data_IF_313524539939
#
_entry.id   IF_313524539939
#
_cell.length_a   1.000
_cell.length_b   1.000
_cell.length_c   1.000
_cell.angle_alpha   90.00
_cell.angle_beta   90.00
_cell.angle_gamma   90.00
#
_symmetry.space_group_name_H-M   'P 1'
#
loop_
_entity.id
_entity.type
_entity.pdbx_description
1 polymer ?
#
# COMPACT_ATOMS: atom_id res chain seq x y z
N UNK A 1 73.17 29.89 -46.39
CA UNK A 1 72.93 28.82 -45.61
C UNK A 1 71.11 28.75 -46.04
N UNK A 2 70.71 28.37 -47.23
CA UNK A 2 69.23 28.38 -48.06
C UNK A 2 68.44 27.24 -47.04
N UNK A 3 67.06 27.74 -46.34
CA UNK A 3 66.33 27.29 -46.05
C UNK A 3 65.44 26.43 -46.68
N UNK A 4 65.01 25.34 -47.13
CA UNK A 4 63.62 25.23 -47.46
C UNK A 4 62.56 25.42 -46.69
N UNK A 5 61.61 25.86 -47.40
CA UNK A 5 60.23 26.40 -46.69
C UNK A 5 59.47 25.03 -47.52
N UNK A 6 58.93 24.06 -47.05
CA UNK A 6 58.53 22.92 -46.89
C UNK A 6 56.42 24.08 -47.15
N UNK A 7 56.03 24.06 -48.25
CA UNK A 7 54.71 24.25 -48.56
C UNK A 7 53.66 23.38 -48.60
N UNK A 8 52.95 23.21 -46.82
CA UNK A 8 51.59 22.71 -46.94
C UNK A 8 50.58 22.78 -47.52
N UNK A 9 50.02 22.32 -48.20
CA UNK A 9 48.68 22.65 -49.16
C UNK A 9 47.60 21.62 -48.42
N UNK A 10 46.76 22.24 -47.82
CA UNK A 10 45.57 21.43 -47.00
C UNK A 10 44.56 21.22 -48.18
N UNK A 11 44.63 20.32 -48.31
CA UNK A 11 43.21 20.12 -49.45
C UNK A 11 41.96 19.88 -48.22
N UNK A 12 40.83 20.85 -48.85
CA UNK A 12 39.99 20.75 -47.66
C UNK A 12 39.18 19.77 -48.65
N UNK A 13 38.73 18.78 -47.97
CA UNK A 13 37.91 17.70 -48.47
C UNK A 13 36.36 18.42 -48.14
N UNK A 14 35.66 18.96 -48.78
CA UNK A 14 33.85 18.99 -48.99
C UNK A 14 33.40 17.90 -48.49
N UNK A 15 32.94 17.33 -47.21
CA UNK A 15 32.63 16.15 -47.44
C UNK A 15 30.76 16.61 -46.77
N UNK A 16 29.93 15.82 -47.48
CA UNK A 16 28.60 16.45 -46.93
C UNK A 16 28.01 16.09 -45.63
N UNK A 17 27.30 17.03 -44.55
CA UNK A 17 27.13 16.63 -43.51
C UNK A 17 26.72 14.93 -43.34
N UNK A 18 26.79 14.02 -42.63
CA UNK A 18 25.77 13.26 -42.48
C UNK A 18 24.35 13.52 -42.43
N UNK A 19 23.11 13.13 -42.69
CA UNK A 19 21.49 13.39 -42.24
C UNK A 19 21.18 13.47 -41.15
N UNK A 20 20.85 14.14 -40.79
CA UNK A 20 20.66 14.07 -39.01
C UNK A 20 19.46 12.98 -39.10
N UNK A 21 19.57 12.04 -37.96
CA UNK A 21 18.80 10.98 -38.06
C UNK A 21 17.52 11.43 -38.28
N UNK A 22 16.53 10.58 -38.95
CA UNK A 22 15.30 11.46 -39.38
C UNK A 22 14.06 10.80 -38.49
N UNK A 23 14.16 10.21 -37.39
CA UNK A 23 13.12 9.77 -36.55
C UNK A 23 13.58 9.78 -35.30
N UNK A 24 13.10 10.75 -34.51
CA UNK A 24 13.51 10.82 -32.94
C UNK A 24 12.87 9.97 -31.98
N UNK A 25 13.82 9.35 -31.30
CA UNK A 25 13.58 8.23 -30.22
C UNK A 25 12.70 8.66 -28.74
N UNK A 26 13.14 9.51 -29.15
CA UNK A 26 12.36 10.42 -27.70
C UNK A 26 10.84 9.73 -27.44
N UNK A 27 9.94 9.88 -28.53
CA UNK A 27 8.57 8.81 -27.96
C UNK A 27 8.93 7.40 -26.90
N UNK A 28 9.82 6.39 -27.82
CA UNK A 28 9.94 5.32 -27.49
C UNK A 28 10.18 5.26 -26.09
N UNK A 29 11.43 6.31 -25.45
CA UNK A 29 11.84 6.73 -24.38
C UNK A 29 10.52 7.11 -23.24
N UNK A 30 9.44 8.16 -23.64
CA UNK A 30 9.40 8.96 -22.65
C UNK A 30 7.79 7.95 -22.63
N UNK A 31 7.20 6.83 -23.87
CA UNK A 31 6.75 5.38 -23.11
C UNK A 31 7.31 4.34 -22.69
N UNK A 32 8.33 4.28 -22.97
CA UNK A 32 9.00 3.33 -22.37
C UNK A 32 9.07 3.58 -20.54
N UNK A 33 9.36 5.22 -20.36
CA UNK A 33 9.55 5.89 -18.79
C UNK A 33 7.78 5.50 -18.38
N UNK A 34 7.08 5.95 -19.07
CA UNK A 34 5.75 5.92 -18.18
C UNK A 34 5.02 4.39 -18.06
N UNK A 35 5.35 3.56 -19.21
CA UNK A 35 5.21 2.06 -18.81
C UNK A 35 6.07 1.29 -17.14
N UNK A 36 7.29 1.67 -17.61
CA UNK A 36 7.78 1.07 -16.60
C UNK A 36 7.90 2.04 -15.14
N UNK A 37 7.38 3.66 -15.06
CA UNK A 37 6.50 4.03 -13.80
C UNK A 37 5.80 3.02 -13.13
N UNK A 38 4.38 3.11 -13.90
CA UNK A 38 3.33 2.52 -13.95
C UNK A 38 3.35 1.19 -13.56
N UNK A 39 4.31 0.01 -13.90
CA UNK A 39 4.72 -1.49 -13.41
C UNK A 39 5.05 -0.79 -11.93
N UNK A 40 6.51 -0.60 -11.50
CA UNK A 40 6.60 0.39 -10.15
C UNK A 40 6.05 0.07 -9.71
N UNK A 41 5.01 0.96 -9.75
CA UNK A 41 4.08 2.20 -8.46
C UNK A 41 2.93 0.46 -8.76
N UNK A 42 2.63 0.03 -9.57
CA UNK A 42 1.45 -1.11 -9.29
C UNK A 42 2.33 -2.19 -8.09
N UNK A 43 3.33 -2.77 -8.55
CA UNK A 43 4.37 -3.69 -8.05
C UNK A 43 4.75 -3.03 -6.42
N UNK A 44 5.17 -2.46 -6.33
CA UNK A 44 5.39 -1.59 -4.78
C UNK A 44 4.17 -1.28 -4.27
N UNK A 45 2.87 -1.25 -4.60
CA UNK A 45 1.87 -0.40 -3.76
C UNK A 45 1.25 -1.77 -3.62
N UNK A 46 1.68 -3.09 -4.26
CA UNK A 46 1.17 -4.18 -4.28
C UNK A 46 1.34 -4.94 -3.24
N UNK A 47 3.15 -5.05 -2.93
CA UNK A 47 4.15 -5.72 -2.11
C UNK A 47 3.79 -4.80 -0.91
N UNK A 48 3.61 -3.54 -0.38
CA UNK A 48 3.13 -3.15 0.35
C UNK A 48 1.79 -3.30 0.70
N UNK A 49 0.85 -3.60 0.12
CA UNK A 49 -0.36 -3.65 0.85
C UNK A 49 -0.69 -5.13 1.11
N UNK A 50 0.50 -6.26 0.60
CA UNK A 50 0.75 -7.68 1.09
C UNK A 50 1.24 -7.64 2.66
N UNK A 51 2.09 -6.72 2.72
CA UNK A 51 3.30 -6.29 3.90
C UNK A 51 1.81 -6.26 4.80
N UNK A 52 1.31 -5.09 5.14
CA UNK A 52 -0.13 -5.07 5.93
C UNK A 52 -0.70 -5.88 6.22
N UNK A 53 -1.74 -6.57 5.01
CA UNK A 53 -1.99 -8.00 5.20
C UNK A 53 -1.53 -8.76 5.76
N UNK A 54 -0.28 -9.40 5.45
CA UNK A 54 0.39 -9.99 6.65
C UNK A 54 0.36 -9.63 7.75
N UNK A 55 0.28 -8.87 8.42
CA UNK A 55 0.30 -8.15 9.94
C UNK A 55 -0.43 -8.73 10.57
N UNK A 56 0.18 -8.79 11.38
CA UNK A 56 -0.75 -9.49 12.96
C UNK A 56 -2.06 -8.32 13.79
N UNK A 57 -1.75 -7.16 13.00
CA UNK A 57 -2.23 -6.04 13.61
C UNK A 57 -3.71 -6.44 12.91
N UNK A 58 -3.65 -6.72 11.86
CA UNK A 58 -4.74 -6.96 10.43
C UNK A 58 -5.34 -8.13 10.81
N UNK A 59 -4.33 -9.12 10.93
CA UNK A 59 -5.05 -10.81 11.43
C UNK A 59 -6.08 -10.45 12.92
N UNK A 60 -5.45 -9.94 14.05
CA UNK A 60 -6.08 -9.54 15.17
C UNK A 60 -7.30 -8.84 15.01
N UNK A 61 -7.38 -7.54 14.39
CA UNK A 61 -8.69 -6.79 14.15
C UNK A 61 -9.86 -7.57 13.67
N UNK A 62 -9.24 -8.46 12.48
CA UNK A 62 -10.30 -8.63 11.19
C UNK A 62 -11.04 -10.18 12.66
N UNK A 63 -10.18 -10.84 13.34
CA UNK A 63 -10.60 -11.77 14.22
C UNK A 63 -11.52 -11.35 15.26
N UNK A 64 -11.19 -9.88 16.00
CA UNK A 64 -12.33 -9.49 16.49
C UNK A 64 -13.53 -9.40 15.90
N UNK A 65 -13.24 -8.56 15.04
CA UNK A 65 -14.59 -8.24 13.72
C UNK A 65 -15.15 -9.35 13.62
N UNK A 66 -14.70 -10.43 13.33
CA UNK A 66 -15.50 -11.85 13.07
C UNK A 66 -16.18 -12.19 13.62
N UNK A 67 -16.26 -12.28 14.83
CA UNK A 67 -16.77 -12.55 16.42
C UNK A 67 -17.76 -11.98 16.92
N UNK A 68 -17.59 -10.65 16.56
CA UNK A 68 -18.09 -9.90 17.60
C UNK A 68 -19.64 -9.79 16.47
N UNK A 69 -20.33 -10.04 18.04
CA UNK A 69 -22.02 -10.56 17.61
C UNK A 69 -22.97 -9.55 16.85
N UNK A 70 -22.28 -8.14 17.03
CA UNK A 70 -23.06 -6.83 16.25
C UNK A 70 -22.64 -6.75 15.18
N UNK A 71 -21.45 -6.99 14.99
CA UNK A 71 -20.68 -7.34 13.61
C UNK A 71 -21.82 -8.44 12.83
N UNK A 72 -21.65 -9.84 13.03
CA UNK A 72 -22.73 -10.71 12.74
C UNK A 72 -24.26 -10.11 12.35
N UNK A 73 -24.78 -9.32 13.24
CA UNK A 73 -26.08 -9.55 13.45
C UNK A 73 -25.82 -8.12 11.84
N UNK A 74 -24.74 -7.29 11.60
CA UNK A 74 -24.79 -6.00 10.91
C UNK A 74 -24.58 -7.08 9.44
N UNK A 75 -23.60 -7.58 9.23
CA UNK A 75 -23.08 -8.00 7.65
C UNK A 75 -23.55 -9.59 7.46
N UNK A 76 -23.87 -10.41 8.22
CA UNK A 76 -24.36 -11.78 8.91
C UNK A 76 -22.75 -12.84 9.33
N UNK A 77 -23.66 -14.09 9.24
CA UNK A 77 -22.42 -14.97 9.53
C UNK A 77 -21.04 -14.89 8.61
N UNK A 78 -20.19 -15.99 9.14
CA UNK A 78 -18.96 -15.93 8.01
C UNK A 78 -18.37 -14.54 7.81
N UNK A 79 -17.98 -13.73 8.65
CA UNK A 79 -17.45 -12.39 7.94
C UNK A 79 -15.61 -12.79 7.98
N UNK A 80 -15.92 -12.16 6.48
CA UNK A 80 -14.07 -12.44 5.78
C UNK A 80 -13.57 -11.60 4.93
N UNK A 81 -12.54 -11.12 4.49
CA UNK A 81 -12.43 -9.85 3.73
C UNK A 81 -13.00 -9.99 2.25
N UNK A 82 -13.62 -8.72 2.14
CA UNK A 82 -14.79 -8.47 1.04
C UNK A 82 -14.36 -8.87 -0.17
N UNK A 83 -12.83 -9.06 -0.32
CA UNK A 83 -12.74 -8.96 -1.46
C UNK A 83 -11.27 -9.68 -1.65
N UNK A 84 -10.76 -11.19 -2.58
CA UNK A 84 -9.99 -12.23 -2.59
C UNK A 84 -8.50 -11.36 -2.48
N UNK A 85 -8.47 -10.22 -2.98
CA UNK A 85 -7.03 -9.45 -2.51
C UNK A 85 -7.46 -8.12 -1.81
N UNK A 86 -7.52 -8.04 -0.43
CA UNK A 86 -8.16 -7.04 0.36
C UNK A 86 -6.97 -6.09 0.48
N UNK A 87 -7.54 -4.82 -0.20
CA UNK A 87 -6.56 -3.69 -0.03
C UNK A 87 -6.55 -2.81 1.53
N UNK A 88 -5.78 -3.34 2.10
CA UNK A 88 -5.38 -2.68 3.64
C UNK A 88 -4.94 -0.85 3.53
N UNK A 89 -5.71 -0.08 3.31
CA UNK A 89 -5.27 0.97 3.48
C UNK A 89 -5.02 1.19 4.90
N UNK A 90 -4.14 2.68 5.36
CA UNK A 90 -3.15 3.41 6.23
C UNK A 90 -2.08 2.80 6.39
N UNK A 91 -1.51 2.68 7.45
CA UNK A 91 -0.28 2.45 8.01
C UNK A 91 -0.05 1.59 9.16
N UNK A 92 0.72 0.97 9.49
CA UNK A 92 1.41 -0.15 10.68
C UNK A 92 2.65 0.20 10.99
N UNK A 93 2.72 0.98 11.98
CA UNK A 93 4.18 1.47 12.07
C UNK A 93 4.02 1.32 13.68
N UNK A 94 4.82 0.04 14.05
CA UNK A 94 5.21 0.07 15.49
C UNK A 94 6.44 0.53 16.22
N UNK A 95 7.47 0.78 15.52
CA UNK A 95 8.78 2.09 15.62
C UNK A 95 8.22 3.03 16.29
N UNK A 96 7.40 3.69 15.17
CA UNK A 96 6.78 4.85 15.99
C UNK A 96 5.37 4.88 16.77
N UNK A 97 5.45 3.16 17.46
CA UNK A 97 3.51 3.35 18.37
C UNK A 97 2.57 3.94 17.27
N UNK A 98 2.32 3.82 16.14
CA UNK A 98 1.02 3.86 15.65
C UNK A 98 0.53 3.09 14.06
N UNK A 99 -0.67 2.52 14.68
CA UNK A 99 -1.46 1.92 13.70
C UNK A 99 -2.63 2.80 13.36
N UNK A 100 -2.77 3.07 12.33
CA UNK A 100 -4.17 3.35 11.71
C UNK A 100 -4.32 2.40 9.88
N UNK A 101 -5.59 1.76 10.26
CA UNK A 101 -5.87 0.39 9.23
C UNK A 101 -7.32 0.66 8.95
N UNK A 102 -7.91 0.56 7.63
CA UNK A 102 -8.81 0.29 6.98
C UNK A 102 -8.98 -0.68 6.27
N UNK A 103 -10.27 -1.72 6.24
CA UNK A 103 -10.60 -2.51 5.43
C UNK A 103 -11.77 -3.19 5.37
N UNK A 104 -11.61 -3.80 3.69
CA UNK A 104 -13.27 -4.23 3.97
C UNK A 104 -13.75 -5.75 3.99
N UNK A 105 -15.16 -6.23 5.38
CA UNK A 105 -15.23 -7.28 5.13
C UNK A 105 -16.64 -7.24 4.54
N UNK A 106 -17.22 -8.90 4.08
CA UNK A 106 -18.40 -9.34 4.29
C UNK A 106 -18.85 -10.26 4.99
N UNK A 107 -20.08 -10.41 5.47
CA UNK A 107 -20.85 -11.89 5.87
C UNK A 107 -21.84 -12.57 5.09
N UNK A 108 -22.45 -13.43 5.34
CA UNK A 108 -23.33 -13.91 4.54
C UNK A 108 -24.57 -13.38 3.58
N UNK A 109 -24.66 -12.33 4.41
CA UNK A 109 -26.05 -11.44 4.15
C UNK A 109 -25.49 -10.51 2.56
N UNK A 110 -23.64 -10.59 2.17
CA UNK A 110 -23.47 -9.77 0.81
C UNK A 110 -23.56 -8.41 1.29
N UNK A 111 -23.63 -7.45 2.30
CA UNK A 111 -23.15 -6.41 2.49
C UNK A 111 -21.89 -6.06 2.80
N UNK A 112 -21.26 -5.32 2.04
CA UNK A 112 -19.90 -5.06 2.75
C UNK A 112 -19.74 -3.76 3.58
N UNK A 113 -19.08 -3.47 4.64
CA UNK A 113 -18.85 -3.11 5.89
C UNK A 113 -16.96 -2.56 5.76
N UNK A 114 -16.67 -1.46 5.87
CA UNK A 114 -15.56 -0.99 6.16
C UNK A 114 -15.31 -1.25 7.95
N UNK A 115 -14.05 -1.55 8.10
CA UNK A 115 -13.65 -1.53 9.52
C UNK A 115 -12.53 -0.76 9.59
N UNK A 116 -12.45 0.22 10.58
CA UNK A 116 -11.41 1.46 10.70
C UNK A 116 -11.17 0.55 12.45
N UNK A 117 -9.38 0.92 12.43
CA UNK A 117 -9.17 0.95 13.52
C UNK A 117 -8.00 1.47 13.25
N UNK A 118 -7.88 2.10 14.79
CA UNK A 118 -6.45 3.34 15.10
C UNK A 118 -5.79 2.84 16.22
N UNK A 119 -5.00 2.75 16.79
CA UNK A 119 -4.38 2.67 17.88
C UNK A 119 -2.78 3.56 18.42
N UNK A 120 -2.40 4.22 19.05
CA UNK A 120 -1.64 4.45 18.91
C UNK A 120 -0.80 4.29 20.85
N UNK A 121 0.32 4.09 20.62
CA UNK A 121 1.47 3.59 21.88
C UNK A 121 1.42 4.84 22.46
N UNK A 122 1.80 5.34 23.95
CA UNK A 122 1.73 6.31 24.56
C UNK A 122 2.77 5.64 25.57
N UNK A 123 4.36 5.72 25.90
CA UNK A 123 4.68 5.18 26.83
C UNK A 123 5.31 3.60 26.23
N UNK A 124 4.77 2.71 27.21
CA UNK A 124 5.11 1.14 26.60
C UNK A 124 3.56 0.27 26.66
N UNK A 125 2.22 1.39 27.04
CA UNK A 125 1.12 0.95 26.37
C UNK A 125 0.17 1.25 25.18
N UNK A 126 0.21 0.46 24.39
CA UNK A 126 -1.34 0.64 23.40
C UNK A 126 -2.35 1.46 23.66
N UNK A 127 -2.76 2.43 23.19
CA UNK A 127 -4.24 3.12 23.36
C UNK A 127 -5.12 2.66 21.90
N UNK A 128 -6.03 2.09 22.47
CA UNK A 128 -7.04 2.05 20.38
C UNK A 128 -7.84 3.05 21.09
N UNK A 129 -7.77 4.21 19.67
CA UNK A 129 -8.33 5.60 19.13
C UNK A 129 -9.24 5.10 18.89
N UNK A 130 -9.38 4.22 18.00
CA UNK A 130 -10.76 4.21 17.12
C UNK A 130 -10.63 2.51 16.67
N UNK A 131 -11.96 1.63 17.12
CA UNK A 131 -12.45 0.67 16.40
C UNK A 131 -13.92 0.39 15.55
N UNK A 132 -13.62 0.88 14.56
CA UNK A 132 -15.64 0.98 14.46
C UNK A 132 -15.75 -0.15 13.10
N UNK A 133 -16.84 -0.62 12.94
CA UNK A 133 -17.42 -1.29 11.55
C UNK A 133 -18.73 -0.34 10.90
N UNK A 134 -18.44 0.03 9.70
CA UNK A 134 -19.29 0.83 9.08
C UNK A 134 -19.97 -0.08 7.97
N UNK A 135 -20.93 -0.13 7.65
CA UNK A 135 -21.75 -0.76 6.70
C UNK A 135 -22.19 0.25 6.01
N UNK A 136 -21.66 0.19 4.27
CA UNK A 136 -21.38 0.82 3.04
C UNK A 136 -22.46 1.10 2.54
N UNK A 137 -23.87 0.18 2.39
CA UNK A 137 -25.36 0.55 1.82
C UNK A 137 -25.96 1.87 3.02
N UNK A 138 -26.08 2.03 3.80
CA UNK A 138 -26.64 2.90 4.99
C UNK A 138 -25.59 3.21 6.25
N UNK A 139 -24.54 2.99 5.96
CA UNK A 139 -23.65 3.97 7.36
C UNK A 139 -23.99 3.54 8.70
N UNK A 140 -24.69 2.19 8.53
CA UNK A 140 -24.77 1.85 10.04
C UNK A 140 -23.53 1.76 10.53
N UNK A 141 -23.08 2.30 11.61
CA UNK A 141 -21.74 1.78 12.29
C UNK A 141 -21.81 1.33 13.76
N UNK A 142 -20.95 0.06 13.63
CA UNK A 142 -21.10 -0.81 14.66
C UNK A 142 -19.65 -0.17 16.03
N UNK A 143 -19.45 0.04 17.11
CA UNK A 143 -18.39 0.56 17.68
C UNK A 143 -18.19 -1.35 18.58
N UNK A 144 -16.97 -1.45 18.14
CA UNK A 144 -16.41 -2.45 18.65
C UNK A 144 -15.79 -2.29 20.36
N UNK A 145 -15.50 -1.02 19.99
CA UNK A 145 -15.22 -0.36 21.73
C UNK A 145 -13.19 -0.60 21.79
N UNK A 146 -12.60 -0.41 22.89
CA UNK A 146 -11.75 0.17 23.04
C UNK A 146 -10.67 -0.75 23.20
N UNK A 147 -10.56 -1.91 22.81
CA UNK A 147 -9.75 -3.34 22.58
C UNK A 147 -8.34 -3.13 22.61
N UNK A 148 -7.01 -3.46 23.03
CA UNK A 148 -5.61 -3.01 23.24
C UNK A 148 -5.63 -4.46 22.71
N UNK A 149 -4.84 -4.09 21.31
CA UNK A 149 -3.62 -4.75 20.89
C UNK A 149 -2.53 -4.83 21.35
N UNK A 150 -1.68 -6.22 21.53
CA UNK A 150 -0.47 -6.51 21.87
C UNK A 150 0.85 -5.89 20.87
N UNK A 151 1.95 -5.67 20.95
CA UNK A 151 2.98 -5.49 20.01
C UNK A 151 3.07 -6.62 18.97
N UNK A 152 2.26 -8.22 19.31
CA UNK A 152 1.93 -9.25 18.26
C UNK A 152 0.33 -9.12 17.47
N UNK A 153 0.06 -7.61 17.73
CA UNK A 153 -1.84 -8.16 17.28
C UNK A 153 -2.15 -8.52 17.85
N UNK A 154 -1.94 -9.43 19.11
CA UNK A 154 -3.16 -10.12 19.31
C UNK A 154 -4.04 -9.52 20.38
N UNK A 155 -5.24 -9.95 20.64
CA UNK A 155 -6.03 -9.11 21.77
C UNK A 155 -5.71 -9.43 23.08
N UNK A 156 -5.51 -8.32 23.98
CA UNK A 156 -4.26 -8.23 25.28
C UNK A 156 -5.16 -9.15 26.04
N UNK A 157 -6.90 -9.00 25.93
CA UNK A 157 -7.72 -10.34 26.48
C UNK A 157 -7.26 -11.95 26.30
N UNK A 158 -6.64 -12.49 25.10
CA UNK A 158 -6.12 -13.64 25.02
C UNK A 158 -4.72 -14.16 25.60
N UNK A 159 -4.41 -12.77 25.62
CA UNK A 159 -2.40 -13.01 25.75
C UNK A 159 -2.48 -13.38 27.41
N UNK A 160 -3.43 -13.28 28.29
CA UNK A 160 -3.56 -13.28 29.71
C UNK A 160 -4.42 -14.35 29.81
N UNK A 161 -4.46 -15.28 29.14
CA UNK A 161 -5.46 -16.66 29.36
C UNK A 161 -4.58 -18.26 29.21
N UNK A 162 -3.06 -17.81 28.89
CA UNK A 162 -2.23 -18.43 28.67
C UNK A 162 -1.04 -18.92 29.56
#
# INVERSE_FOLDING_TARGET
>A
MGGLRLAYSTRVVDRALPSAPTKSRRPWYIGGAIVGTLVWVVGLSSALNYQRLSSSVVSGTLFMVRYDPRVIDLVGDKVDYADAWPWISGTVNHLKGKVNIAFDVTGTKGERARVRFSSQRRGHSWHTLEFTVTRQSDNETVDIGHHELTDQGAPFALEHLE
#
